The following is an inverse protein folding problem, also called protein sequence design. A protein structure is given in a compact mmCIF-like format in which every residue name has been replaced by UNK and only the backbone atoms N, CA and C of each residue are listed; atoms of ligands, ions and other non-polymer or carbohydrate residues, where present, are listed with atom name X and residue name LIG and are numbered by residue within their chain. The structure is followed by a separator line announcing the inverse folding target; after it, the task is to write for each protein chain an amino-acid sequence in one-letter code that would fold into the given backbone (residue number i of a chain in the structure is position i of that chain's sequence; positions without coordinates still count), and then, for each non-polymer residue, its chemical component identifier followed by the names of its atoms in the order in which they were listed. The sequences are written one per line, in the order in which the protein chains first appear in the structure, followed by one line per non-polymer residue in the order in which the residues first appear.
data_IF_680728922865
#
_entry.id   IF_680728922865
#
_cell.length_a   1.000
_cell.length_b   1.000
_cell.length_c   1.000
_cell.angle_alpha   90.00
_cell.angle_beta   90.00
_cell.angle_gamma   90.00
#
_symmetry.space_group_name_H-M   'P 1'
#
loop_
_entity.id
_entity.type
_entity.pdbx_description
1 polymer ?
#
# COMPACT_ATOMS: atom_id res chain seq x y z
N UNK A 1 11.09 17.21 -5.49
CA UNK A 1 9.34 17.39 -5.72
C UNK A 1 9.16 16.48 -6.35
N UNK A 2 8.80 15.44 -6.18
CA UNK A 2 8.16 14.12 -6.58
C UNK A 2 7.04 14.42 -6.79
N UNK A 3 6.14 14.88 -8.00
CA UNK A 3 4.94 14.57 -8.38
C UNK A 3 4.88 12.88 -8.39
N UNK A 4 4.15 12.54 -7.33
CA UNK A 4 3.24 11.27 -7.13
C UNK A 4 2.60 11.19 -8.20
N UNK A 5 2.81 10.44 -9.08
CA UNK A 5 1.85 10.11 -10.50
C UNK A 5 0.70 9.10 -10.52
N UNK A 6 -0.71 9.44 -9.74
CA UNK A 6 -1.55 8.50 -9.89
C UNK A 6 -1.71 7.51 -10.63
N UNK A 7 -1.54 7.27 -11.98
CA UNK A 7 -1.16 6.65 -13.06
C UNK A 7 -0.84 5.19 -12.32
N UNK A 8 0.49 5.24 -11.33
CA UNK A 8 1.66 4.28 -10.91
C UNK A 8 0.96 3.67 -9.72
N UNK A 9 -0.12 3.95 -9.12
CA UNK A 9 -0.39 3.42 -7.97
C UNK A 9 -1.55 3.04 -8.65
N UNK A 10 -2.35 2.95 -9.38
CA UNK A 10 -3.81 2.21 -10.26
C UNK A 10 -2.37 1.46 -10.99
N UNK A 11 -1.60 1.55 -11.41
CA UNK A 11 -1.07 0.42 -12.56
C UNK A 11 -0.38 -1.12 -11.23
N UNK A 12 0.14 -0.46 -10.12
CA UNK A 12 0.46 -1.07 -9.06
C UNK A 12 -0.79 -2.22 -8.95
N UNK A 13 -2.16 -1.78 -8.09
CA UNK A 13 -3.60 -2.00 -7.75
C UNK A 13 -3.48 -3.41 -9.05
N UNK A 14 -3.60 -2.42 -9.93
CA UNK A 14 -4.02 -3.43 -11.37
C UNK A 14 -3.62 -4.82 -11.80
N UNK A 15 -1.98 -4.48 -11.56
CA UNK A 15 -1.30 -5.61 -12.01
C UNK A 15 -1.31 -6.47 -10.66
N UNK A 16 -1.32 -6.21 -9.73
CA UNK A 16 -1.84 -7.22 -8.27
C UNK A 16 -2.66 -7.85 -8.33
N UNK A 17 -3.62 -7.11 -8.49
CA UNK A 17 -4.78 -7.86 -9.15
C UNK A 17 -4.78 -8.74 -10.21
N UNK A 18 -5.07 -8.56 -11.29
CA UNK A 18 -4.47 -9.71 -12.06
C UNK A 18 -3.53 -10.63 -12.20
N UNK A 19 -2.05 -10.41 -11.59
CA UNK A 19 -1.80 -11.37 -10.97
C UNK A 19 -2.53 -12.33 -9.98
N UNK A 20 -3.20 -11.93 -9.17
CA UNK A 20 -3.84 -12.55 -8.01
C UNK A 20 -5.06 -13.62 -8.76
N UNK A 21 -5.50 -13.23 -10.17
CA UNK A 21 -6.56 -13.68 -10.84
C UNK A 21 -5.93 -14.65 -11.34
N UNK A 22 -5.01 -14.79 -12.06
CA UNK A 22 -4.88 -15.42 -13.07
C UNK A 22 -3.86 -17.18 -12.22
N UNK A 23 -3.03 -16.41 -10.88
CA UNK A 23 -3.16 -17.36 -9.67
C UNK A 23 -4.59 -18.33 -8.97
N UNK A 24 -4.87 -17.63 -8.85
CA UNK A 24 -6.74 -18.25 -8.20
C UNK A 24 -6.84 -18.73 -9.45
N UNK A 25 -7.30 -19.04 -10.65
CA UNK A 25 -7.42 -19.55 -12.09
C UNK A 25 -6.85 -20.96 -11.95
N UNK A 26 -5.11 -20.26 -11.96
CA UNK A 26 -4.28 -21.34 -12.62
C UNK A 26 -3.88 -22.78 -11.00
N UNK A 27 -4.66 -22.38 -9.69
CA UNK A 27 -4.33 -23.02 -8.75
C UNK A 27 -5.91 -23.98 -8.48
N UNK A 28 -7.24 -23.14 -9.09
CA UNK A 28 -8.70 -23.83 -9.28
C UNK A 28 -8.13 -24.93 -10.37
N UNK A 29 -7.71 -24.40 -11.26
CA UNK A 29 -7.37 -25.95 -12.73
C UNK A 29 -6.71 -26.85 -11.82
N UNK A 30 -5.77 -26.86 -11.38
CA UNK A 30 -4.85 -27.75 -10.96
C UNK A 30 -5.65 -28.98 -9.87
N UNK A 31 -6.31 -28.12 -8.79
CA UNK A 31 -7.38 -28.69 -8.18
C UNK A 31 -8.48 -29.42 -8.41
N UNK A 32 -8.82 -28.93 -9.89
CA UNK A 32 -10.11 -29.92 -10.26
C UNK A 32 -9.00 -31.17 -10.90
N UNK A 33 -8.17 -30.57 -11.65
CA UNK A 33 -7.67 -32.00 -12.26
C UNK A 33 -7.05 -32.95 -11.46
N UNK A 34 -6.74 -32.80 -10.28
CA UNK A 34 -6.62 -34.03 -9.19
C UNK A 34 -7.93 -34.10 -8.23
N UNK A 35 -8.87 -33.80 -8.82
CA UNK A 35 -10.02 -34.64 -8.20
C UNK A 35 -10.62 -33.80 -7.16
N UNK A 36 -10.28 -32.60 -6.59
CA UNK A 36 -10.73 -32.00 -5.08
C UNK A 36 -12.04 -31.47 -4.98
N UNK A 37 -12.61 -31.55 -4.19
CA UNK A 37 -14.10 -31.19 -4.04
C UNK A 37 -14.52 -29.83 -4.40
N UNK A 38 -15.64 -29.23 -4.90
CA UNK A 38 -15.52 -28.38 -5.68
C UNK A 38 -15.65 -26.83 -4.62
N UNK A 39 -16.35 -27.33 -3.13
CA UNK A 39 -16.09 -26.73 -2.07
C UNK A 39 -14.72 -25.77 -1.68
N UNK A 40 -13.90 -26.86 -1.35
CA UNK A 40 -12.15 -26.74 -1.22
C UNK A 40 -12.04 -25.73 -2.34
N UNK A 41 -11.88 -26.35 -3.71
CA UNK A 41 -11.55 -25.33 -4.77
C UNK A 41 -11.87 -24.09 -4.60
N UNK A 42 -13.04 -23.45 -4.34
CA UNK A 42 -14.05 -22.55 -4.34
C UNK A 42 -13.62 -21.54 -3.06
N UNK A 43 -13.47 -22.55 -1.71
CA UNK A 43 -12.39 -21.92 -0.56
C UNK A 43 -10.78 -21.43 -0.75
N UNK A 44 -10.22 -22.05 -1.85
CA UNK A 44 -8.81 -21.71 -2.15
C UNK A 44 -8.83 -20.39 -3.28
N UNK A 45 -9.69 -20.61 -3.97
CA UNK A 45 -9.78 -19.23 -5.01
C UNK A 45 -10.81 -17.72 -4.17
N UNK A 46 -11.60 -18.17 -3.82
CA UNK A 46 -11.34 -17.12 -2.50
C UNK A 46 -10.40 -16.36 -1.63
N UNK A 47 -9.61 -17.87 -0.99
CA UNK A 47 -8.44 -16.86 0.09
C UNK A 47 -7.82 -16.54 -0.71
N UNK A 48 -6.94 -16.91 -2.21
CA UNK A 48 -6.19 -16.57 -2.58
C UNK A 48 -6.69 -14.95 -3.04
N UNK A 49 -8.17 -14.21 -3.66
CA UNK A 49 -8.09 -13.48 -3.88
C UNK A 49 -8.40 -12.18 -2.68
N UNK A 50 -8.98 -12.81 -1.75
CA UNK A 50 -9.05 -12.26 -0.37
C UNK A 50 -7.21 -11.56 -0.07
N UNK A 51 -6.44 -12.42 0.01
CA UNK A 51 -5.29 -11.68 -0.01
C UNK A 51 -4.46 -10.92 -0.99
N UNK A 52 -4.79 -11.16 -2.06
CA UNK A 52 -4.54 -10.38 -3.28
C UNK A 52 -5.22 -8.83 -3.05
N UNK A 53 -6.39 -8.88 -2.79
CA UNK A 53 -7.75 -7.26 -2.40
C UNK A 53 -6.42 -6.99 -1.15
N UNK A 54 -6.44 -7.74 -0.16
CA UNK A 54 -5.76 -7.27 1.18
C UNK A 54 -4.45 -6.56 0.91
N UNK A 55 -3.66 -7.31 -0.03
CA UNK A 55 -2.28 -6.87 -0.33
C UNK A 55 -2.30 -5.63 -1.72
N UNK A 56 -3.26 -5.39 -2.12
CA UNK A 56 -3.56 -4.31 -2.82
C UNK A 56 -3.90 -2.67 -1.92
N UNK A 57 -5.04 -3.50 -0.88
CA UNK A 57 -5.02 -2.18 -0.23
C UNK A 57 -4.05 -2.00 0.67
N UNK A 58 -2.72 -2.53 0.82
CA UNK A 58 -1.50 -2.43 1.84
C UNK A 58 -1.06 -1.50 1.06
N UNK A 59 -0.64 -2.12 -0.45
CA UNK A 59 0.11 -1.26 -1.28
C UNK A 59 -0.42 0.43 -1.42
N UNK A 60 -1.91 0.18 -2.06
CA UNK A 60 -2.09 1.72 -1.65
C UNK A 60 -2.10 2.72 -0.43
N UNK A 61 -2.07 2.08 0.67
CA UNK A 61 -2.36 2.73 1.93
C UNK A 61 -0.48 3.28 1.97
N UNK A 62 0.62 2.32 2.02
CA UNK A 62 2.10 2.54 1.78
C UNK A 62 2.20 3.58 0.59
N UNK A 63 1.43 3.51 -0.17
CA UNK A 63 1.83 4.63 -1.60
C UNK A 63 1.24 6.28 -1.67
N UNK A 64 0.20 6.00 -0.63
CA UNK A 64 -0.40 7.36 0.12
C UNK A 64 -0.11 7.54 1.41
N UNK A 65 1.05 7.37 1.82
CA UNK A 65 1.62 7.72 2.93
C UNK A 65 3.16 8.37 2.49
N UNK A 66 3.10 9.53 2.73
CA UNK A 66 4.24 10.27 3.22
C UNK A 66 4.91 10.16 4.37
N UNK A 67 6.48 9.62 5.07
CA UNK A 67 7.14 10.33 6.25
C UNK A 67 7.83 11.49 6.19
N UNK A 68 7.54 12.56 6.94
CA UNK A 68 8.54 13.78 7.39
C UNK A 68 9.34 13.54 8.68
N UNK A 69 10.66 12.95 8.37
CA UNK A 69 11.50 13.14 9.89
C UNK A 69 12.18 14.77 10.06
N UNK A 70 11.72 15.15 11.33
CA UNK A 70 13.40 16.76 11.12
C UNK A 70 14.98 16.17 11.13
N UNK A 71 15.27 16.80 10.11
CA UNK A 71 16.68 16.55 9.94
C UNK A 71 17.99 16.44 10.97
N UNK A 72 17.76 17.53 12.17
CA UNK A 72 18.07 17.50 13.37
C UNK A 72 18.62 16.42 14.12
N UNK A 73 19.55 15.87 14.41
CA UNK A 73 20.34 14.57 15.36
C UNK A 73 20.09 14.60 16.53
N UNK A 74 19.14 13.76 16.93
CA UNK A 74 18.65 13.66 18.40
C UNK A 74 17.13 14.54 18.68
N UNK A 75 16.20 15.01 17.19
CA UNK A 75 15.35 15.27 17.42
C UNK A 75 14.30 13.74 16.82
N UNK A 76 13.64 13.71 17.73
CA UNK A 76 12.89 12.33 17.82
C UNK A 76 11.16 12.91 16.79
N UNK A 77 10.82 13.86 16.23
CA UNK A 77 9.53 14.26 15.52
C UNK A 77 10.03 13.82 14.30
N UNK A 78 8.81 13.13 14.14
CA UNK A 78 8.38 12.79 12.50
C UNK A 78 6.71 12.43 12.14
N UNK A 79 6.26 13.35 10.89
CA UNK A 79 5.37 13.35 10.82
C UNK A 79 5.10 12.49 9.76
N UNK A 80 4.42 11.48 9.75
CA UNK A 80 3.21 10.05 8.76
C UNK A 80 2.12 11.30 8.46
N UNK A 81 1.92 11.19 7.16
CA UNK A 81 0.60 12.02 6.60
C UNK A 81 -0.03 10.91 5.34
N UNK A 82 -0.91 10.58 5.44
CA UNK A 82 -1.88 10.17 4.38
C UNK A 82 -2.90 10.85 3.68
N UNK A 83 -2.90 10.60 2.69
CA UNK A 83 -3.92 10.95 1.46
C UNK A 83 -3.96 13.10 1.68
N UNK A 84 -3.18 13.64 1.68
CA UNK A 84 -3.10 14.88 1.94
C UNK A 84 -2.81 15.50 0.57
N UNK A 85 -3.43 16.56 0.16
CA UNK A 85 -3.70 17.39 -0.45
C UNK A 85 -2.27 18.36 -1.01
N UNK A 86 -1.46 18.57 -2.14
CA UNK A 86 0.20 18.48 -2.50
C UNK A 86 -0.21 19.97 -1.09
N UNK A 87 -0.79 20.95 -1.12
CA UNK A 87 -0.49 21.88 -0.17
C UNK A 87 -0.70 21.68 1.16
N UNK A 88 -1.43 20.68 1.64
CA UNK A 88 -1.23 20.01 3.32
C UNK A 88 -0.15 19.41 3.49
N UNK A 89 0.22 18.43 2.57
CA UNK A 89 1.82 17.93 1.94
C UNK A 89 3.20 19.11 2.89
N UNK A 90 2.83 20.07 1.80
CA UNK A 90 3.98 21.09 1.92
C UNK A 90 3.70 21.96 3.35
N UNK A 91 2.11 21.97 3.73
CA UNK A 91 2.59 22.86 5.20
C UNK A 91 2.65 21.94 5.91
N UNK A 92 2.74 20.64 6.41
CA UNK A 92 2.78 19.30 6.88
C UNK A 92 4.57 18.98 7.05
N UNK A 93 5.06 19.15 5.29
CA UNK A 93 6.43 18.40 5.61
C UNK A 93 7.23 20.12 6.29
N UNK A 94 6.91 21.48 5.89
CA UNK A 94 7.18 22.67 6.67
C UNK A 94 7.14 22.45 8.26
N UNK A 95 6.37 21.61 8.59
CA UNK A 95 6.17 21.69 10.22
C UNK A 95 6.98 20.79 10.63
N UNK A 96 7.17 19.82 10.02
CA UNK A 96 8.13 18.67 10.58
C UNK A 96 9.34 18.57 10.05
N UNK A 97 9.73 19.74 9.86
CA UNK A 97 11.55 20.28 9.41
C UNK A 97 11.38 21.36 9.92
N UNK A 98 10.59 22.54 10.58
CA UNK A 98 11.35 23.29 11.69
C UNK A 98 11.14 22.84 12.74
N UNK A 99 12.93 22.20 13.16
CA UNK A 99 13.13 22.19 14.10
C UNK A 99 13.01 23.43 15.42
N UNK A 100 12.51 24.63 15.02
CA UNK A 100 12.18 25.93 16.39
C UNK A 100 11.09 25.40 16.57
N UNK A 101 10.01 24.70 16.43
CA UNK A 101 8.98 24.13 17.29
C UNK A 101 9.32 22.67 17.74
N UNK A 102 9.98 21.76 17.14
CA UNK A 102 10.49 20.74 18.12
C UNK A 102 11.14 20.96 19.55
N UNK A 103 10.01 21.02 20.33
CA UNK A 103 11.20 21.45 21.38
C UNK A 103 12.07 20.85 22.47
N UNK A 104 12.54 21.73 22.98
CA UNK A 104 14.16 21.41 23.18
C UNK A 104 14.02 19.65 24.17
N UNK A 105 15.27 19.37 23.40
CA UNK A 105 15.80 18.10 23.64
C UNK A 105 16.53 18.13 24.86
#
# INVERSE_FOLDING_TARGET
MTRRNPRKVLFVEVGLLAVSGALAAALAARLLERGVGTAVVAAVVCCTLTVGLSLAAQFDQGMRTTLYTCPVSGCAVSVRVRGASPEALCRLRALATDHSRHGAT
#
